data_IF_204924124509
#
_entry.id   IF_204924124509
#
_cell.length_a   1.000
_cell.length_b   1.000
_cell.length_c   1.000
_cell.angle_alpha   90.00
_cell.angle_beta   90.00
_cell.angle_gamma   90.00
#
_symmetry.space_group_name_H-M   'P 1'
#
loop_
_entity.id
_entity.type
_entity.pdbx_description
1 polymer ?
#
# COMPACT_ATOMS: atom_id res chain seq x y z
N UNK A 1 18.58 21.11 14.91
CA UNK A 1 18.92 19.78 15.61
C UNK A 1 19.47 20.07 16.53
N UNK A 2 19.73 20.95 17.36
CA UNK A 2 20.36 21.03 18.88
C UNK A 2 18.60 21.55 19.46
N UNK A 3 18.39 22.09 18.83
CA UNK A 3 16.52 22.24 19.58
C UNK A 3 15.86 21.00 20.00
N UNK A 4 15.67 19.76 18.56
CA UNK A 4 15.39 18.94 18.88
C UNK A 4 16.05 17.64 19.82
N UNK A 5 17.59 18.10 19.94
CA UNK A 5 18.15 17.10 20.28
C UNK A 5 17.58 17.39 22.53
N UNK A 6 17.46 18.84 22.32
CA UNK A 6 17.43 19.24 23.79
C UNK A 6 15.83 19.26 23.97
N UNK A 7 14.89 18.89 22.80
CA UNK A 7 13.40 18.86 23.66
C UNK A 7 13.40 17.08 24.25
N UNK A 8 14.25 16.29 22.97
CA UNK A 8 14.21 14.95 23.28
C UNK A 8 15.26 14.15 24.67
N UNK A 9 16.08 15.55 25.53
CA UNK A 9 16.35 15.06 26.46
C UNK A 9 16.15 15.27 27.78
N UNK A 10 15.73 17.04 27.74
CA UNK A 10 15.26 17.76 29.12
C UNK A 10 13.66 17.56 28.75
N UNK A 11 12.94 17.19 27.97
CA UNK A 11 11.70 17.52 27.58
C UNK A 11 11.27 19.31 27.17
N UNK A 12 9.98 19.02 26.43
CA UNK A 12 9.50 20.07 26.17
C UNK A 12 8.67 20.88 26.80
N UNK A 13 9.70 22.30 27.19
CA UNK A 13 9.15 23.48 28.25
C UNK A 13 7.76 24.09 28.20
N UNK A 14 7.19 24.03 26.85
CA UNK A 14 5.76 24.13 27.06
C UNK A 14 4.90 22.93 27.30
N UNK A 15 5.23 21.60 27.68
CA UNK A 15 4.62 21.11 28.36
C UNK A 15 5.07 21.03 29.76
N UNK A 16 5.74 22.01 30.31
CA UNK A 16 6.16 21.40 31.88
C UNK A 16 5.24 21.54 32.79
N UNK A 17 4.99 20.95 33.69
CA UNK A 17 3.99 21.07 34.58
C UNK A 17 2.29 20.69 34.59
N UNK A 18 2.60 20.13 33.18
CA UNK A 18 1.48 19.70 32.66
C UNK A 18 0.85 18.17 33.49
N UNK A 19 -0.35 18.27 33.71
CA UNK A 19 -1.04 16.84 34.25
C UNK A 19 -0.59 15.96 33.22
N UNK A 20 0.14 14.74 33.43
CA UNK A 20 0.13 13.60 32.51
C UNK A 20 -1.48 12.56 32.90
N UNK A 21 -2.11 12.74 31.56
CA UNK A 21 -3.06 12.19 31.35
C UNK A 21 -3.05 10.16 31.81
N UNK A 22 -3.35 10.47 32.78
CA UNK A 22 -3.02 9.17 33.97
C UNK A 22 -4.19 8.00 33.49
N UNK A 23 -5.35 8.18 33.28
CA UNK A 23 -6.50 7.66 32.65
C UNK A 23 -6.62 7.38 30.91
N UNK A 24 -6.03 5.93 31.28
CA UNK A 24 -6.18 5.27 29.77
C UNK A 24 -7.23 5.23 29.27
N UNK A 25 -7.29 5.95 27.38
CA UNK A 25 -8.74 6.18 26.72
C UNK A 25 -9.38 4.88 27.20
N UNK A 26 -10.86 4.62 27.14
CA UNK A 26 -11.57 3.53 27.10
C UNK A 26 -11.24 2.84 25.98
N UNK A 27 -11.14 1.70 25.88
CA UNK A 27 -10.95 1.24 24.25
C UNK A 27 -12.33 1.24 23.91
N UNK A 28 -12.60 1.66 23.07
CA UNK A 28 -13.28 1.64 22.26
C UNK A 28 -13.76 0.03 21.31
N UNK A 29 -14.09 -0.65 21.99
CA UNK A 29 -14.03 -2.07 21.18
C UNK A 29 -15.38 -1.70 19.56
N UNK A 30 -14.94 -2.02 18.56
CA UNK A 30 -16.08 -1.66 17.43
C UNK A 30 -17.02 -3.07 17.62
N UNK A 31 -18.41 -2.53 17.69
CA UNK A 31 -19.76 -3.60 17.72
C UNK A 31 -19.40 -4.33 16.15
N UNK A 32 -19.82 -5.16 16.24
CA UNK A 32 -19.94 -5.92 15.03
C UNK A 32 -20.85 -7.75 15.53
N UNK A 33 -21.50 -8.24 14.77
CA UNK A 33 -22.16 -9.44 15.04
C UNK A 33 -21.51 -10.06 14.59
N UNK A 34 -20.48 -10.75 15.51
CA UNK A 34 -20.03 -11.84 14.67
C UNK A 34 -20.76 -13.56 14.11
N UNK A 35 -22.24 -13.70 14.19
CA UNK A 35 -22.56 -14.80 13.93
C UNK A 35 -23.08 -14.09 12.44
N UNK A 36 -22.98 -13.03 11.73
CA UNK A 36 -23.29 -12.51 10.45
C UNK A 36 -21.70 -12.84 9.44
N UNK A 37 -22.09 -13.26 8.46
CA UNK A 37 -20.76 -13.53 7.85
C UNK A 37 -20.64 -11.91 7.27
N UNK A 38 -19.48 -11.66 6.73
CA UNK A 38 -18.82 -10.45 5.97
C UNK A 38 -19.47 -10.43 4.81
N UNK A 39 -20.16 -9.18 4.42
CA UNK A 39 -21.09 -9.18 3.34
C UNK A 39 -19.78 -9.27 1.61
N UNK A 40 -20.07 -9.26 0.86
CA UNK A 40 -19.24 -9.37 -0.41
C UNK A 40 -18.70 -8.09 -0.74
N UNK A 41 -17.64 -8.18 -1.51
CA UNK A 41 -16.24 -6.81 -1.18
C UNK A 41 -15.61 -6.92 -2.40
N UNK A 42 -14.61 -6.23 -2.92
CA UNK A 42 -13.84 -6.35 -3.95
C UNK A 42 -13.25 -7.52 -4.35
N UNK A 43 -12.60 -8.22 -3.47
CA UNK A 43 -11.73 -9.51 -3.61
C UNK A 43 -12.81 -10.83 -3.60
N UNK A 44 -14.07 -10.88 -3.77
CA UNK A 44 -15.00 -11.60 -4.47
C UNK A 44 -15.25 -11.33 -5.80
N UNK A 45 -15.14 -10.24 -6.07
CA UNK A 45 -15.20 -9.52 -7.57
C UNK A 45 -14.32 -10.11 -8.41
N UNK A 46 -13.07 -9.65 -7.43
CA UNK A 46 -11.43 -10.73 -8.40
C UNK A 46 -11.41 -11.48 -8.46
N UNK A 47 -11.56 -12.30 -7.47
CA UNK A 47 -11.85 -13.77 -7.82
C UNK A 47 -12.74 -14.61 -8.76
N UNK A 48 -14.01 -13.89 -8.65
CA UNK A 48 -14.93 -13.81 -10.12
C UNK A 48 -14.81 -13.68 -11.37
N UNK A 49 -13.87 -12.43 -11.65
CA UNK A 49 -13.84 -11.93 -13.27
C UNK A 49 -12.46 -12.12 -13.25
N UNK A 50 -11.29 -12.36 -12.42
CA UNK A 50 -10.08 -12.47 -12.42
C UNK A 50 -9.75 -10.88 -13.11
N UNK A 51 -8.23 -10.87 -13.12
CA UNK A 51 -7.55 -9.60 -12.91
C UNK A 51 -8.20 -8.48 -14.10
N UNK A 52 -7.85 -9.14 -15.47
CA UNK A 52 -8.21 -8.14 -16.69
C UNK A 52 -9.86 -8.03 -16.56
N UNK A 53 -10.93 -8.85 -16.19
CA UNK A 53 -12.59 -8.17 -16.39
C UNK A 53 -12.60 -7.49 -14.99
N UNK A 54 -11.81 -7.62 -13.99
CA UNK A 54 -11.87 -6.93 -13.30
C UNK A 54 -11.51 -5.56 -13.06
N UNK A 55 -10.27 -5.38 -13.93
CA UNK A 55 -9.73 -3.86 -14.56
C UNK A 55 -10.38 -2.93 -15.35
N UNK A 56 -11.70 -3.67 -16.19
CA UNK A 56 -12.61 -2.82 -17.21
C UNK A 56 -13.50 -2.65 -15.47
N UNK A 57 -14.01 -3.54 -14.74
CA UNK A 57 -14.96 -3.32 -14.31
C UNK A 57 -14.86 -1.74 -12.89
N UNK A 58 -13.28 -1.59 -12.72
CA UNK A 58 -12.88 -0.50 -11.75
C UNK A 58 -13.08 0.56 -12.86
N UNK A 59 -12.70 0.95 -14.58
CA UNK A 59 -12.80 1.55 -15.31
C UNK A 59 -14.52 2.14 -15.28
N UNK A 60 -15.53 1.37 -15.20
CA UNK A 60 -17.61 1.86 -15.55
C UNK A 60 -17.48 2.11 -14.05
N UNK A 61 -16.93 2.32 -12.52
CA UNK A 61 -16.86 2.67 -11.42
C UNK A 61 -17.28 4.08 -11.19
N UNK A 62 -18.61 4.67 -11.06
CA UNK A 62 -18.57 6.44 -10.74
C UNK A 62 -18.40 6.53 -9.43
N UNK A 63 -18.69 5.52 -8.25
CA UNK A 63 -18.43 6.18 -6.82
C UNK A 63 -16.61 6.23 -7.14
N UNK A 64 -16.21 6.99 -6.16
CA UNK A 64 -14.82 6.64 -5.38
C UNK A 64 -14.27 5.51 -5.22
N UNK A 65 -13.66 4.73 -5.43
CA UNK A 65 -12.73 4.36 -5.00
C UNK A 65 -11.84 4.09 -3.72
N UNK A 66 -11.88 3.38 -2.90
CA UNK A 66 -10.93 4.45 -1.50
C UNK A 66 -10.09 2.91 -1.01
N UNK A 67 -8.93 2.87 -0.81
CA UNK A 67 -7.66 2.46 -0.07
C UNK A 67 -7.59 3.12 0.95
N UNK A 68 -7.86 1.73 1.96
CA UNK A 68 -7.01 1.89 3.93
C UNK A 68 -6.00 2.03 3.50
N UNK A 69 -5.02 2.42 4.55
CA UNK A 69 -3.70 2.87 4.66
C UNK A 69 -3.32 2.36 5.95
N UNK A 70 -4.07 2.11 6.85
CA UNK A 70 -4.09 1.86 8.55
C UNK A 70 -3.35 0.92 8.79
N UNK A 71 -3.05 -0.15 8.13
CA UNK A 71 -2.90 -1.48 8.42
C UNK A 71 -1.31 -1.38 7.84
N UNK A 72 -0.45 -0.27 6.95
CA UNK A 72 0.46 -0.14 6.38
C UNK A 72 1.07 1.27 6.74
N UNK A 73 0.86 2.24 6.04
CA UNK A 73 1.54 3.46 5.65
C UNK A 73 0.91 4.43 6.92
N UNK A 74 -0.05 4.25 7.36
CA UNK A 74 -0.46 5.06 8.64
C UNK A 74 0.41 5.01 10.07
N UNK A 75 0.48 3.51 10.32
CA UNK A 75 0.94 3.36 11.40
C UNK A 75 2.60 2.88 11.11
N UNK A 76 3.23 2.72 10.09
CA UNK A 76 4.36 3.11 9.39
C UNK A 76 4.92 4.73 9.84
N UNK A 77 4.11 5.69 9.34
CA UNK A 77 4.22 6.99 9.60
C UNK A 77 3.64 7.57 11.68
N UNK A 78 3.17 6.55 12.08
CA UNK A 78 2.77 7.34 13.52
C UNK A 78 3.31 6.52 13.88
N UNK A 79 3.71 5.18 14.01
CA UNK A 79 4.67 4.62 14.79
C UNK A 79 5.59 3.45 14.82
N UNK A 80 6.38 4.18 13.81
CA UNK A 80 7.12 3.67 13.40
C UNK A 80 7.03 2.07 12.54
N UNK A 81 6.20 1.80 12.20
CA UNK A 81 5.74 0.10 11.78
C UNK A 81 5.45 -0.56 13.00
N UNK A 82 5.36 -0.36 13.94
CA UNK A 82 5.57 -1.16 15.30
C UNK A 82 3.82 -1.44 15.45
N UNK A 83 2.97 -1.46 14.76
CA UNK A 83 1.38 -1.88 15.22
C UNK A 83 1.64 -3.47 15.01
N UNK A 84 1.71 -4.28 16.34
CA UNK A 84 1.99 -5.59 16.56
C UNK A 84 0.60 -6.39 15.73
N UNK A 85 0.62 -7.80 15.30
CA UNK A 85 -0.25 -8.64 14.00
C UNK A 85 -1.46 -8.79 15.31
N UNK A 86 -1.21 -8.54 16.78
CA UNK A 86 -2.23 -9.19 17.26
C UNK A 86 -3.16 -7.78 17.31
N UNK A 87 -2.56 -6.64 17.59
CA UNK A 87 -3.43 -5.12 17.67
C UNK A 87 -4.39 -5.34 15.95
N UNK A 88 -3.85 -5.38 14.68
CA UNK A 88 -4.11 -5.86 13.63
C UNK A 88 -5.62 -6.80 13.50
N UNK A 89 -5.45 -7.75 14.10
CA UNK A 89 -6.50 -9.08 14.17
C UNK A 89 -7.24 -8.43 15.00
N UNK A 90 -7.28 -8.05 15.85
CA UNK A 90 -8.18 -7.37 16.98
C UNK A 90 -9.11 -6.81 16.10
N UNK A 91 -9.19 -6.30 15.33
CA UNK A 91 -10.39 -5.09 14.15
C UNK A 91 -10.65 -5.69 13.27
N UNK A 92 -9.99 -7.12 12.69
CA UNK A 92 -10.23 -7.17 11.71
C UNK A 92 -11.05 -8.06 11.22
N UNK A 93 -12.06 -8.41 12.04
CA UNK A 93 -13.61 -9.10 12.04
C UNK A 93 -14.30 -7.58 11.92
N UNK A 94 -14.37 -6.54 12.20
CA UNK A 94 -15.12 -5.40 11.78
C UNK A 94 -14.81 -5.29 11.05
N UNK A 95 -13.49 -5.00 10.28
CA UNK A 95 -13.04 -4.31 8.97
C UNK A 95 -13.86 -4.91 8.14
N UNK A 96 -13.61 -6.21 7.94
CA UNK A 96 -14.89 -7.33 7.05
C UNK A 96 -15.78 -7.36 6.73
N UNK A 97 -16.35 -6.90 8.06
CA UNK A 97 -18.14 -6.55 8.15
C UNK A 97 -18.58 -5.26 7.93
N UNK A 98 -18.11 -4.21 8.18
CA UNK A 98 -18.30 -2.65 8.37
C UNK A 98 -18.08 -2.05 7.35
N UNK A 99 -16.70 -2.76 6.64
CA UNK A 99 -15.92 -1.46 5.76
C UNK A 99 -15.82 -2.50 4.55
N UNK A 100 -16.38 -3.64 4.20
CA UNK A 100 -16.31 -3.81 2.99
C UNK A 100 -16.57 -3.54 2.19
N UNK A 101 -17.24 -2.26 1.83
CA UNK A 101 -17.31 -1.33 0.78
C UNK A 101 -16.30 -0.51 0.57
N UNK A 102 -14.43 -0.68 1.13
CA UNK A 102 -13.61 -0.81 0.71
C UNK A 102 -13.07 -1.15 -0.56
N UNK A 103 -12.08 -0.27 -1.22
CA UNK A 103 -11.87 -1.14 -3.06
C UNK A 103 -10.64 -1.75 -2.24
N UNK A 104 -9.15 -1.20 -1.32
CA UNK A 104 -8.47 -1.82 -0.60
C UNK A 104 -8.17 -1.93 0.90
N UNK A 105 -7.31 -2.82 1.13
CA UNK A 105 -6.10 -2.46 2.43
C UNK A 105 -4.90 -2.52 2.10
N UNK A 106 -4.35 -1.51 2.42
CA UNK A 106 -2.80 -1.63 2.08
C UNK A 106 -1.82 -2.23 3.37
N UNK A 107 -1.49 -3.56 3.28
CA UNK A 107 -1.18 -4.35 4.03
C UNK A 107 0.53 -4.05 3.99
N UNK A 108 1.52 -4.11 3.02
CA UNK A 108 2.82 -4.38 3.33
C UNK A 108 3.40 -3.41 2.38
N UNK A 109 4.36 -3.06 2.76
CA UNK A 109 5.36 -1.40 2.13
C UNK A 109 6.95 -1.98 2.70
N UNK A 110 8.29 -1.69 2.38
CA UNK A 110 9.28 -2.38 2.62
C UNK A 110 9.99 -2.40 4.54
N UNK A 111 9.68 -1.07 4.77
CA UNK A 111 9.69 -0.69 6.58
C UNK A 111 8.65 -1.83 7.32
N UNK A 112 7.45 -1.96 7.04
CA UNK A 112 6.72 -2.54 7.98
C UNK A 112 7.04 -3.98 7.85
N UNK A 113 7.17 -4.71 6.25
CA UNK A 113 7.80 -6.08 6.15
C UNK A 113 8.96 -6.30 7.32
N UNK A 114 9.85 -5.50 7.00
CA UNK A 114 11.44 -5.41 8.15
C UNK A 114 11.07 -5.23 9.43
N UNK A 115 10.58 -4.14 9.77
CA UNK A 115 9.77 -4.19 10.93
C UNK A 115 9.32 -5.28 11.62
N UNK A 116 8.55 -6.08 10.87
CA UNK A 116 7.84 -6.89 11.48
C UNK A 116 9.22 -8.16 12.09
N UNK A 117 9.81 -8.17 11.34
CA UNK A 117 10.56 -9.15 11.29
C UNK A 117 11.64 -8.92 12.33
N UNK A 118 12.37 -7.52 12.15
CA UNK A 118 13.74 -7.17 12.64
C UNK A 118 13.50 -6.85 14.50
N UNK A 119 12.43 -6.40 14.78
CA UNK A 119 11.76 -5.57 16.09
C UNK A 119 10.45 -6.13 16.58
N UNK A 120 9.40 -6.94 15.77
CA UNK A 120 8.28 -7.42 16.40
C UNK A 120 8.58 -8.67 16.55
N UNK A 121 9.57 -9.62 15.95
CA UNK A 121 10.10 -10.96 15.67
C UNK A 121 8.65 -11.98 15.30
N UNK A 122 7.94 -11.07 14.03
CA UNK A 122 6.90 -11.63 13.84
C UNK A 122 6.99 -12.10 12.65
N UNK A 123 6.53 -13.10 12.07
CA UNK A 123 6.48 -13.68 10.07
C UNK A 123 5.62 -12.15 9.64
N UNK A 124 5.81 -11.73 8.76
CA UNK A 124 4.79 -10.85 7.90
C UNK A 124 4.21 -11.62 6.82
N UNK A 125 4.82 -13.09 6.39
CA UNK A 125 3.48 -13.81 5.84
C UNK A 125 2.82 -14.50 6.68
N UNK A 126 2.49 -14.79 7.39
CA UNK A 126 1.86 -15.48 8.98
C UNK A 126 1.15 -14.42 9.14
N UNK A 127 1.38 -13.35 9.34
CA UNK A 127 0.16 -12.02 9.90
C UNK A 127 -0.28 -12.11 8.46
N UNK A 128 -0.35 -11.73 6.81
CA UNK A 128 -0.87 -11.51 6.49
C UNK A 128 -1.63 -12.55 6.27
N UNK A 129 -1.68 -13.70 6.38
CA UNK A 129 -2.60 -15.29 6.51
C UNK A 129 -3.58 -14.69 7.11
N UNK A 130 -3.48 -14.70 8.46
CA UNK A 130 -4.05 -14.49 9.64
C UNK A 130 -5.46 -13.09 9.39
N UNK A 131 -4.48 -12.34 9.11
CA UNK A 131 -5.28 -11.08 8.13
C UNK A 131 -6.35 -11.25 7.12
N UNK A 132 -5.65 -12.39 6.04
CA UNK A 132 -6.58 -12.68 5.37
C UNK A 132 -7.68 -13.44 5.44
N UNK A 133 -7.45 -14.47 6.55
CA UNK A 133 -8.27 -15.25 7.21
C UNK A 133 -9.79 -14.51 7.70
N UNK A 134 -9.38 -13.23 8.70
CA UNK A 134 -10.24 -12.35 9.12
C UNK A 134 -11.27 -11.73 7.99
N UNK A 135 -10.35 -11.18 7.04
CA UNK A 135 -10.65 -9.98 6.26
C UNK A 135 -11.04 -10.89 5.09
N UNK A 136 -11.85 -11.81 4.54
CA UNK A 136 -11.79 -12.83 3.40
C UNK A 136 -12.42 -12.01 1.95
N UNK A 137 -12.82 -11.11 2.02
CA UNK A 137 -13.67 -10.32 1.44
C UNK A 137 -13.01 -8.97 0.30
N UNK A 138 -12.15 -8.20 1.06
CA UNK A 138 -11.30 -6.95 0.68
C UNK A 138 -9.88 -7.25 -0.21
N UNK A 139 -9.85 -6.51 -1.03
CA UNK A 139 -8.23 -6.69 -1.67
C UNK A 139 -7.22 -6.15 -0.27
N UNK A 140 -6.22 -7.24 -0.74
CA UNK A 140 -4.89 -6.24 -0.11
C UNK A 140 -4.16 -6.08 -0.84
N UNK A 141 -3.39 -5.07 -0.67
CA UNK A 141 -2.31 -4.43 -1.39
C UNK A 141 -1.57 -4.23 -0.60
N UNK A 142 -0.21 -4.25 -1.31
CA UNK A 142 1.37 -4.05 -1.03
C UNK A 142 1.68 -2.90 -1.73
N UNK A 143 2.94 -2.07 -1.50
CA UNK A 143 3.65 -1.12 -2.16
C UNK A 143 5.39 -2.13 -2.29
N UNK A 144 5.11 -2.18 -3.72
CA UNK A 144 6.61 -3.13 -3.99
C UNK A 144 7.47 -2.40 -4.91
N UNK A 145 9.10 -2.43 -4.47
CA UNK A 145 9.85 -1.82 -5.01
C UNK A 145 10.38 -2.17 -6.07
N UNK A 146 9.86 -1.99 -7.20
CA UNK A 146 10.40 -3.22 -8.12
C UNK A 146 11.27 -4.18 -8.25
N UNK A 147 12.38 -3.92 -8.38
CA UNK A 147 13.81 -4.93 -8.32
C UNK A 147 14.45 -5.14 -6.70
N UNK A 148 14.12 -3.95 -6.33
CA UNK A 148 14.25 -4.29 -4.54
C UNK A 148 13.40 -5.01 -3.34
N UNK A 149 12.11 -5.39 -4.12
CA UNK A 149 11.36 -5.86 -3.50
C UNK A 149 10.77 -5.17 -2.41
N UNK A 150 10.94 -5.40 -1.12
CA UNK A 150 10.76 -4.79 0.07
C UNK A 150 12.14 -4.56 0.65
N UNK A 151 13.19 -4.82 0.08
CA UNK A 151 14.45 -4.33 0.63
C UNK A 151 15.20 -3.53 0.20
N UNK A 152 15.87 -3.04 0.25
CA UNK A 152 17.36 -1.35 0.49
C UNK A 152 17.72 -1.67 -0.99
N UNK A 153 18.37 -3.32 -1.58
CA UNK A 153 19.16 -3.19 -2.84
C UNK A 153 18.41 -3.91 -3.40
N UNK A 154 19.19 -3.81 -4.86
CA UNK A 154 18.67 -4.83 -5.85
C UNK A 154 18.72 -6.55 -5.61
N UNK A 155 17.77 -6.79 -5.48
CA UNK A 155 17.53 -8.68 -5.66
C UNK A 155 17.62 -9.30 -6.77
N UNK A 156 18.52 -10.50 -7.14
CA UNK A 156 18.34 -11.06 -8.12
C UNK A 156 16.76 -11.81 -8.50
N UNK A 157 16.69 -11.68 -10.29
CA UNK A 157 15.29 -11.61 -10.46
C UNK A 157 14.55 -12.85 -10.15
N UNK A 158 14.86 -13.77 -9.74
CA UNK A 158 14.56 -15.58 -9.45
C UNK A 158 14.18 -14.88 -7.65
N UNK A 159 14.83 -14.14 -7.17
CA UNK A 159 13.84 -13.64 -5.70
C UNK A 159 13.13 -12.97 -5.61
N UNK A 160 13.35 -11.43 -6.80
CA UNK A 160 11.63 -10.67 -7.18
C UNK A 160 10.84 -11.67 -7.36
N UNK A 161 10.94 -12.40 -8.16
CA UNK A 161 9.97 -13.54 -8.80
C UNK A 161 9.32 -14.52 -8.03
N UNK A 162 9.77 -15.34 -7.19
CA UNK A 162 9.53 -16.17 -5.63
C UNK A 162 8.69 -15.29 -4.79
N UNK A 163 9.35 -13.71 -4.59
CA UNK A 163 8.55 -13.44 -3.67
C UNK A 163 7.21 -12.93 -4.15
N UNK A 164 6.97 -12.70 -5.47
CA UNK A 164 5.29 -12.31 -5.87
C UNK A 164 4.74 -12.96 -6.09
N UNK A 165 5.33 -14.65 -6.18
CA UNK A 165 4.49 -15.54 -6.26
C UNK A 165 3.85 -15.76 -4.38
N UNK A 166 4.98 -16.04 -3.79
CA UNK A 166 4.69 -16.27 -2.60
C UNK A 166 3.83 -15.50 -1.63
N UNK A 167 4.01 -13.96 -2.10
CA UNK A 167 3.28 -13.29 -1.63
C UNK A 167 1.76 -13.07 -2.08
N UNK A 168 1.37 -13.52 -3.29
CA UNK A 168 0.01 -14.47 -3.84
C UNK A 168 -0.42 -15.04 -3.28
N UNK A 169 0.35 -15.98 -3.08
CA UNK A 169 -0.14 -17.20 -2.19
C UNK A 169 -0.74 -17.01 -1.16
N UNK A 170 0.08 -16.57 -0.54
CA UNK A 170 -0.13 -15.93 0.99
C UNK A 170 -1.35 -15.26 1.34
N UNK A 171 -2.01 -14.48 0.11
CA UNK A 171 -3.33 -13.71 0.37
C UNK A 171 -2.89 -12.05 -0.32
N UNK A 172 -1.88 -11.54 -1.21
CA UNK A 172 -1.87 -10.56 -1.59
C UNK A 172 -2.41 -10.63 -2.96
N UNK A 173 -3.14 -9.35 -3.34
CA UNK A 173 -4.50 -9.24 -4.30
C UNK A 173 -3.96 -8.05 -5.30
N UNK A 174 -2.94 -7.30 -4.45
CA UNK A 174 -2.73 -6.26 -5.51
C UNK A 174 -1.09 -5.43 -5.27
N UNK A 175 -0.16 -5.53 -6.51
CA UNK A 175 1.57 -5.51 -6.15
C UNK A 175 1.28 -3.54 -6.63
N UNK A 176 1.43 -2.74 -6.07
CA UNK A 176 2.02 -1.28 -6.26
C UNK A 176 3.30 -1.55 -6.58
N UNK A 177 3.94 -1.73 -7.89
CA UNK A 177 5.00 -1.67 -8.45
C UNK A 177 5.63 -0.20 -8.98
N UNK A 178 6.66 0.41 -8.36
CA UNK A 178 7.21 1.67 -8.31
C UNK A 178 8.68 1.67 -8.55
N UNK A 179 9.21 2.12 -9.19
CA UNK A 179 10.62 2.53 -9.09
C UNK A 179 10.86 4.70 -8.38
N UNK A 180 11.73 4.77 -7.92
CA UNK A 180 11.57 6.35 -7.60
C UNK A 180 12.04 7.28 -8.77
N UNK A 181 12.63 6.91 -9.97
CA UNK A 181 13.28 7.19 -10.75
C UNK A 181 12.46 7.18 -11.78
N UNK A 182 11.21 5.90 -11.87
CA UNK A 182 10.81 5.91 -13.28
C UNK A 182 11.38 5.14 -14.44
N UNK A 183 12.32 4.16 -13.67
CA UNK A 183 13.38 3.19 -14.31
C UNK A 183 12.72 2.01 -14.69
N UNK A 184 11.70 1.67 -15.95
CA UNK A 184 10.98 0.75 -16.21
C UNK A 184 11.58 -0.56 -16.16
N UNK A 185 12.91 -0.56 -17.14
CA UNK A 185 13.56 -2.55 -16.46
C UNK A 185 13.95 -2.85 -15.39
N UNK A 186 13.27 -1.40 -14.09
CA UNK A 186 13.42 -2.27 -12.44
C UNK A 186 11.95 -2.82 -12.06
N UNK A 187 11.31 -2.49 -13.11
CA UNK A 187 9.25 -2.43 -12.71
C UNK A 187 9.58 -4.03 -13.70
N UNK A 188 9.94 -4.58 -14.25
CA UNK A 188 9.32 -5.62 -15.66
C UNK A 188 9.16 -6.99 -14.78
N UNK A 189 10.55 -7.29 -14.00
CA UNK A 189 10.41 -8.42 -13.78
C UNK A 189 8.98 -8.69 -12.08
N UNK A 190 8.94 -7.89 -11.35
CA UNK A 190 7.90 -7.62 -11.26
C UNK A 190 6.33 -7.68 -11.40
N UNK A 191 6.43 -6.52 -12.75
CA UNK A 191 4.82 -7.31 -13.57
C UNK A 191 4.76 -8.40 -14.53
N UNK A 192 5.74 -8.87 -14.80
CA UNK A 192 5.50 -10.13 -15.52
C UNK A 192 5.44 -10.99 -14.55
N UNK A 193 5.73 -11.47 -13.93
CA UNK A 193 5.36 -12.27 -12.32
C UNK A 193 4.21 -11.89 -12.17
N UNK A 194 3.58 -10.72 -11.56
CA UNK A 194 2.19 -10.56 -11.40
C UNK A 194 1.43 -10.95 -12.64
N UNK A 195 1.30 -10.58 -13.81
CA UNK A 195 0.35 -11.07 -14.95
C UNK A 195 0.72 -12.31 -15.33
N UNK A 196 1.78 -13.11 -15.50
CA UNK A 196 1.93 -14.40 -15.60
C UNK A 196 2.13 -15.44 -15.20
N UNK A 197 2.26 -15.50 -13.65
CA UNK A 197 2.51 -16.37 -12.68
C UNK A 197 1.47 -15.95 -11.06
N UNK A 198 0.33 -15.53 -11.79
CA UNK A 198 -0.53 -14.93 -10.38
C UNK A 198 -2.02 -14.48 -11.30
N UNK A 199 -2.96 -14.61 -9.99
CA UNK A 199 -4.28 -13.96 -10.45
C UNK A 199 -4.40 -12.64 -9.99
N UNK A 200 -3.19 -12.07 -9.46
CA UNK A 200 -3.31 -10.71 -8.40
C UNK A 200 -3.33 -9.28 -9.68
N UNK A 201 -3.55 -8.36 -9.06
CA UNK A 201 -3.56 -6.86 -10.08
C UNK A 201 -2.07 -6.21 -9.90
N UNK A 202 -1.74 -5.91 -11.03
CA UNK A 202 -0.63 -5.14 -11.45
C UNK A 202 -0.82 -3.59 -11.38
N UNK A 203 -0.53 -2.48 -10.32
CA UNK A 203 -0.56 -1.74 -10.53
C UNK A 203 1.06 -1.11 -10.83
N UNK A 204 0.80 -0.16 -11.61
CA UNK A 204 2.26 0.15 -12.08
C UNK A 204 2.01 1.99 -11.37
N UNK A 205 3.47 2.42 -11.02
CA UNK A 205 3.27 3.50 -10.81
C UNK A 205 3.94 4.50 -11.40
N UNK A 206 3.35 5.62 -11.22
CA UNK A 206 4.60 7.02 -11.80
C UNK A 206 4.71 8.01 -11.40
N UNK A 207 5.83 7.97 -10.38
CA UNK A 207 6.60 8.97 -9.55
C UNK A 207 6.20 10.19 -10.42
N UNK A 208 5.70 11.29 -9.50
CA UNK A 208 5.49 12.45 -10.41
C UNK A 208 7.01 13.45 -9.69
N UNK A 209 7.24 13.68 -10.25
CA UNK A 209 8.55 14.27 -10.14
C UNK A 209 8.76 16.06 -10.39
N UNK A 210 8.14 16.34 -11.60
CA UNK A 210 8.41 17.89 -12.03
C UNK A 210 7.15 18.22 -12.50
N UNK A 211 6.84 19.71 -12.38
CA UNK A 211 5.27 20.42 -12.70
C UNK A 211 5.64 20.88 -13.74
N UNK A 212 4.61 19.56 -15.51
CA UNK A 212 4.67 20.02 -16.01
C UNK A 212 3.41 21.45 -16.77
N UNK A 213 3.17 22.09 -15.52
CA UNK A 213 2.47 23.52 -15.84
C UNK A 213 3.38 24.65 -15.65
N UNK A 214 4.80 24.16 -15.42
CA UNK A 214 6.03 25.17 -15.47
C UNK A 214 6.28 24.81 -16.47
N UNK A 215 6.11 26.22 -17.48
CA UNK A 215 6.77 26.37 -18.96
C UNK A 215 7.94 26.31 -19.13
N UNK A 216 8.98 26.14 -17.90
CA UNK A 216 10.40 25.83 -18.18
C UNK A 216 10.71 24.57 -17.57
N UNK A 217 9.73 23.60 -17.07
CA UNK A 217 10.22 22.05 -16.87
C UNK A 217 10.03 21.59 -18.65
N UNK A 218 11.55 21.26 -18.78
CA UNK A 218 11.82 20.64 -20.26
C UNK A 218 11.92 19.04 -20.23
N UNK A 219 12.47 18.20 -18.43
CA UNK A 219 12.70 17.07 -18.81
C UNK A 219 11.00 16.25 -18.11
N UNK A 220 10.49 17.06 -16.87
CA UNK A 220 9.33 16.60 -16.92
C UNK A 220 8.03 16.83 -16.95
N UNK A 221 8.04 16.95 -18.53
CA UNK A 221 6.79 17.24 -19.42
C UNK A 221 5.79 16.61 -19.76
N UNK A 222 4.39 16.80 -19.68
CA UNK A 222 3.12 16.26 -20.05
C UNK A 222 3.39 15.18 -20.51
N UNK A 223 4.14 15.03 -21.96
CA UNK A 223 4.65 13.96 -23.27
C UNK A 223 5.63 12.89 -22.06
N UNK A 224 6.35 13.42 -21.02
CA UNK A 224 7.24 12.46 -20.54
C UNK A 224 6.24 11.06 -19.45
N UNK A 225 5.01 12.05 -18.66
CA UNK A 225 3.85 11.11 -17.85
C UNK A 225 3.03 10.18 -19.03
N UNK A 226 3.04 10.54 -20.44
CA UNK A 226 1.88 9.80 -21.00
C UNK A 226 2.58 9.06 -21.42
N UNK A 227 3.66 9.16 -22.43
CA UNK A 227 4.62 8.12 -22.79
C UNK A 227 4.64 6.96 -21.68
N UNK A 228 5.24 7.39 -20.46
CA UNK A 228 5.65 6.28 -19.46
C UNK A 228 4.49 5.72 -19.44
N UNK A 229 3.12 6.03 -18.85
CA UNK A 229 2.18 5.57 -19.33
C UNK A 229 1.28 4.48 -19.96
N UNK A 230 1.75 5.06 -21.11
CA UNK A 230 1.70 4.15 -22.11
C UNK A 230 2.92 2.93 -22.33
N UNK A 231 3.84 3.10 -22.21
CA UNK A 231 4.92 1.87 -21.82
C UNK A 231 4.66 1.14 -20.60
N UNK A 232 3.91 1.89 -19.40
CA UNK A 232 3.30 1.02 -18.21
C UNK A 232 2.00 0.03 -18.87
N UNK A 233 1.39 0.45 -19.55
CA UNK A 233 0.01 0.06 -20.30
C UNK A 233 0.82 -1.92 -20.79
N UNK A 234 1.36 -1.55 -22.11
CA UNK A 234 2.03 -2.18 -23.04
C UNK A 234 2.78 -3.34 -21.87
N UNK A 235 3.62 -3.09 -20.92
CA UNK A 235 3.74 -4.20 -20.16
C UNK A 235 3.23 -4.82 -19.29
N UNK A 236 1.23 -4.42 -19.47
CA UNK A 236 0.42 -5.41 -18.70
C UNK A 236 -0.13 -4.81 -17.44
N UNK A 237 0.33 -3.59 -16.69
CA UNK A 237 -0.37 -3.00 -15.91
C UNK A 237 -1.57 -3.11 -16.21
N UNK A 238 -2.59 -3.63 -14.85
CA UNK A 238 -4.03 -3.52 -14.93
C UNK A 238 -4.55 -2.13 -14.30
N UNK A 239 -3.79 -1.39 -13.92
CA UNK A 239 -3.81 -0.32 -12.83
C UNK A 239 -2.70 0.68 -12.57
N UNK A 240 -3.11 2.10 -13.42
CA UNK A 240 -2.14 2.95 -13.11
C UNK A 240 -2.27 4.25 -12.18
N UNK A 241 -1.34 4.53 -11.37
CA UNK A 241 -1.23 4.75 -10.30
C UNK A 241 -0.34 6.08 -10.13
N UNK A 242 -0.67 7.43 -10.03
CA UNK A 242 0.37 7.99 -9.86
C UNK A 242 0.87 8.88 -8.23
N UNK A 243 1.71 8.41 -8.73
CA UNK A 243 2.54 8.52 -6.75
C UNK A 243 2.98 9.75 -6.91
N UNK A 244 2.57 10.63 -5.75
CA UNK A 244 3.03 12.16 -5.56
C UNK A 244 3.75 11.85 -4.29
N UNK A 245 4.86 11.35 -4.30
CA UNK A 245 5.99 11.03 -3.18
C UNK A 245 5.97 12.54 -2.57
N UNK A 246 6.33 13.84 -3.15
CA UNK A 246 6.97 14.76 -2.24
C UNK A 246 5.70 16.03 -2.24
N UNK A 247 4.25 15.66 -2.32
CA UNK A 247 3.47 16.67 -2.91
C UNK A 247 3.41 17.69 -3.45
N UNK A 248 4.18 17.18 -5.03
CA UNK A 248 4.43 18.40 -6.02
C UNK A 248 3.02 18.97 -6.85
N UNK A 249 2.41 17.98 -7.03
CA UNK A 249 1.37 17.69 -7.71
C UNK A 249 0.46 18.92 -7.32
N UNK A 250 -0.29 20.01 -8.22
CA UNK A 250 -0.68 20.97 -8.36
C UNK A 250 -2.29 20.28 -8.67
N UNK A 251 -3.46 20.93 -8.42
CA UNK A 251 -4.61 20.48 -8.54
C UNK A 251 -5.21 20.34 -9.77
N UNK A 252 -4.56 21.75 -10.94
CA UNK A 252 -4.41 21.76 -12.01
C UNK A 252 -3.60 20.64 -12.92
N UNK A 253 -2.49 20.49 -12.49
CA UNK A 253 -1.58 19.07 -12.77
C UNK A 253 -2.45 18.13 -12.82
N UNK A 254 -2.79 17.96 -11.76
CA UNK A 254 -3.74 16.28 -11.74
C UNK A 254 -5.27 16.38 -12.14
N UNK A 255 -5.35 17.32 -12.62
CA UNK A 255 -6.79 17.24 -13.27
C UNK A 255 -6.41 16.83 -14.90
N UNK A 256 -5.35 17.63 -15.65
CA UNK A 256 -4.98 17.78 -17.17
C UNK A 256 -4.26 15.90 -17.10
#
# INVERSE_FOLDING_TARGET
>A
LSYLGEIIVNGNPQVKGRARIEAPLPLIEPEYDAKVSPPRGTRDLLLEKGPQKFSKWMLDQKPLLVTDTTLRDAHQSLFAARMRTYDMVAVSDFIARRASGLFSLEMWGGATFDTCMRFLGESPYERLRLLREKIPNVLFQMLLRGSNAVGYANYPDNVVREFVIHSSEAGMDIFRIFDSLNYLPNLKVAMETVSERTNSLCEASICFTGDFTDSNEEKYALKYYVDLAKELEKMGAHILAIKDMAGLCHPIAAYR
#
